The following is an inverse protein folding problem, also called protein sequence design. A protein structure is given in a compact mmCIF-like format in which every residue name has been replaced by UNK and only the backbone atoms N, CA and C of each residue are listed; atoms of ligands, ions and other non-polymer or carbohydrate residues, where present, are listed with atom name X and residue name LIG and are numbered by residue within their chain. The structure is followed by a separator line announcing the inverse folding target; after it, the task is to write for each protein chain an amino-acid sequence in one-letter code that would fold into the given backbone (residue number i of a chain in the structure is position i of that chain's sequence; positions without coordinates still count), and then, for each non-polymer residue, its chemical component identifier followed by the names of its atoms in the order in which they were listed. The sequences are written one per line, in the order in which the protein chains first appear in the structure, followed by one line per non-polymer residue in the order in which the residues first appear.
data_IF_365865407654
#
_entry.id   IF_365865407654
#
_cell.length_a   1.000
_cell.length_b   1.000
_cell.length_c   1.000
_cell.angle_alpha   90.00
_cell.angle_beta   90.00
_cell.angle_gamma   90.00
#
_symmetry.space_group_name_H-M   'P 1'
#
loop_
_entity.id
_entity.type
_entity.pdbx_description
1 polymer ?
#
# COMPACT_ATOMS: atom_id res chain seq x y z
N UNK A 1 -14.16 -21.00 10.27
CA UNK A 1 -15.20 -20.52 9.05
C UNK A 1 -14.96 -19.03 8.39
N UNK A 2 -14.25 -19.60 6.77
CA UNK A 2 -13.93 -18.35 6.22
C UNK A 2 -14.57 -17.33 5.68
N UNK A 3 -15.08 -16.18 6.90
CA UNK A 3 -15.11 -15.19 6.21
C UNK A 3 -15.00 -14.95 4.71
N UNK A 4 -15.40 -14.67 4.03
CA UNK A 4 -15.24 -14.22 2.67
C UNK A 4 -14.40 -12.44 2.97
N UNK A 5 -13.13 -12.72 2.66
CA UNK A 5 -12.23 -11.42 2.51
C UNK A 5 -13.24 -10.64 1.71
N UNK A 6 -13.11 -9.32 1.80
CA UNK A 6 -13.58 -8.59 1.19
C UNK A 6 -12.21 -8.04 0.25
N UNK A 7 -12.25 -8.96 -0.73
CA UNK A 7 -11.62 -8.45 -2.08
C UNK A 7 -11.18 -7.43 -2.77
N UNK A 8 -12.68 -6.48 -2.49
CA UNK A 8 -12.73 -5.51 -3.29
C UNK A 8 -12.80 -4.34 -2.40
N UNK A 9 -12.11 -3.55 -1.72
CA UNK A 9 -12.22 -2.46 -0.34
C UNK A 9 -12.90 -1.58 -0.88
N UNK A 10 -12.97 -0.75 -2.29
CA UNK A 10 -13.53 0.24 -3.03
C UNK A 10 -13.75 0.01 -4.43
N UNK A 11 -14.93 0.41 -4.63
CA UNK A 11 -15.10 0.68 -6.41
C UNK A 11 -14.74 1.74 -6.70
N UNK A 12 -14.96 1.82 -8.25
CA UNK A 12 -14.92 3.20 -8.81
C UNK A 12 -16.27 3.74 -9.33
N UNK A 13 -16.47 4.88 -8.31
CA UNK A 13 -17.78 5.30 -9.49
C UNK A 13 -17.57 7.04 -10.53
N UNK A 14 -18.37 6.22 -11.43
CA UNK A 14 -18.07 7.47 -12.26
C UNK A 14 -19.85 7.27 -13.22
N UNK A 15 -20.82 8.25 -13.19
CA UNK A 15 -21.78 8.69 -14.13
C UNK A 15 -21.42 8.50 -15.66
N UNK A 16 -22.20 8.23 -16.37
CA UNK A 16 -21.80 8.31 -18.28
C UNK A 16 -20.54 7.74 -18.57
N UNK A 17 -19.92 6.60 -17.66
CA UNK A 17 -18.77 6.09 -18.48
C UNK A 17 -19.19 4.70 -18.33
N UNK A 18 -18.29 4.11 -19.86
CA UNK A 18 -19.11 2.64 -19.56
C UNK A 18 -17.51 1.83 -19.99
N UNK A 19 -17.53 0.29 -19.83
CA UNK A 19 -16.03 -0.51 -19.19
C UNK A 19 -16.11 -0.45 -21.68
N UNK A 20 -17.38 -0.26 -22.09
CA UNK A 20 -17.25 -0.96 -23.45
C UNK A 20 -16.44 0.36 -24.53
N UNK A 21 -16.82 1.53 -24.05
CA UNK A 21 -16.43 2.75 -24.74
C UNK A 21 -15.33 3.70 -24.25
N UNK A 22 -15.76 3.62 -22.93
CA UNK A 22 -14.73 4.91 -21.91
C UNK A 22 -13.11 4.00 -21.62
N UNK A 23 -12.31 5.60 -21.79
CA UNK A 23 -11.14 5.33 -21.18
C UNK A 23 -10.81 5.45 -19.96
N UNK A 24 -9.96 4.04 -19.95
CA UNK A 24 -9.72 3.67 -18.67
C UNK A 24 -8.49 4.94 -17.82
N UNK A 25 -7.79 5.34 -18.36
CA UNK A 25 -7.15 6.87 -17.70
C UNK A 25 -8.13 7.85 -17.12
N UNK A 26 -9.37 8.45 -18.13
CA UNK A 26 -10.41 9.36 -17.55
C UNK A 26 -10.98 8.64 -15.85
N UNK A 27 -11.25 7.54 -16.48
CA UNK A 27 -11.97 7.06 -14.88
C UNK A 27 -11.07 6.93 -13.90
N UNK A 28 -9.19 6.48 -13.77
CA UNK A 28 -8.81 6.48 -12.70
C UNK A 28 -8.68 7.71 -12.46
N UNK A 29 -8.54 8.95 -13.48
CA UNK A 29 -8.47 10.23 -12.72
C UNK A 29 -9.74 10.92 -12.21
N UNK A 30 -10.92 10.92 -12.45
CA UNK A 30 -11.99 11.54 -11.95
C UNK A 30 -12.93 10.94 -11.69
N UNK A 31 -12.98 9.41 -11.55
CA UNK A 31 -13.66 8.64 -10.83
C UNK A 31 -13.65 8.72 -9.16
N UNK A 32 -14.76 9.02 -8.62
CA UNK A 32 -14.99 8.84 -6.95
C UNK A 32 -14.70 7.38 -6.45
N UNK A 33 -14.17 7.33 -5.49
CA UNK A 33 -13.63 6.34 -4.70
C UNK A 33 -14.94 5.46 -3.74
N UNK A 34 -15.53 4.64 -3.66
CA UNK A 34 -17.05 4.55 -2.72
C UNK A 34 -16.40 3.09 -2.37
N UNK A 35 -16.78 3.12 -0.92
CA UNK A 35 -16.63 1.93 -0.12
C UNK A 35 -17.74 1.26 0.07
N UNK A 36 -18.11 0.36 0.31
CA UNK A 36 -19.53 -0.66 0.40
C UNK A 36 -20.42 0.26 1.37
N UNK A 37 -20.07 1.01 2.49
CA UNK A 37 -20.92 1.43 3.38
C UNK A 37 -21.01 2.76 2.86
N UNK A 38 -20.70 3.48 1.98
CA UNK A 38 -20.58 5.05 1.22
C UNK A 38 -21.64 4.99 -0.08
N UNK A 39 -21.99 3.62 -0.29
CA UNK A 39 -23.05 3.39 -1.55
C UNK A 39 -24.65 3.92 -1.38
N UNK A 40 -24.62 4.69 -2.48
CA UNK A 40 -26.17 5.52 -2.71
C UNK A 40 -26.96 4.32 -3.28
N UNK A 41 -28.33 4.31 -3.60
CA UNK A 41 -29.02 3.30 -4.54
C UNK A 41 -28.91 4.29 -6.22
N UNK A 42 -28.85 5.28 -6.20
CA UNK A 42 -28.54 5.85 -7.28
C UNK A 42 -27.12 5.88 -8.25
N UNK A 43 -26.20 4.98 -7.61
CA UNK A 43 -25.19 4.91 -8.29
C UNK A 43 -25.18 3.01 -8.49
N UNK A 44 -26.25 2.71 -8.81
CA UNK A 44 -26.32 1.35 -9.23
C UNK A 44 -26.35 1.88 -10.64
N UNK A 45 -25.29 0.63 -11.12
CA UNK A 45 -24.64 0.70 -12.85
C UNK A 45 -23.36 1.55 -13.00
N UNK A 46 -23.46 2.24 -12.41
CA UNK A 46 -21.95 3.34 -12.68
C UNK A 46 -20.62 2.71 -11.38
N UNK A 47 -20.58 1.60 -10.78
CA UNK A 47 -19.20 1.23 -10.08
C UNK A 47 -19.36 0.58 -11.12
N UNK A 48 -17.69 0.69 -11.10
CA UNK A 48 -16.56 -0.37 -11.72
C UNK A 48 -15.71 -0.65 -11.00
N UNK A 49 -15.01 -1.39 -11.30
CA UNK A 49 -13.97 -2.46 -10.38
C UNK A 49 -12.55 -1.57 -10.75
N UNK A 50 -11.76 -1.48 -9.93
CA UNK A 50 -10.72 -0.15 -9.66
C UNK A 50 -9.51 -1.24 -10.45
N UNK A 51 -9.87 -2.61 -11.22
CA UNK A 51 -8.79 -3.38 -11.64
C UNK A 51 -8.77 -3.84 -12.86
N UNK A 52 -10.19 -4.23 -13.41
CA UNK A 52 -10.67 -4.62 -14.94
C UNK A 52 -11.39 -3.64 -15.39
N UNK A 53 -12.04 -2.20 -14.55
CA UNK A 53 -12.78 -1.77 -14.99
C UNK A 53 -14.09 -1.89 -15.08
N UNK A 54 -14.74 -3.28 -15.34
CA UNK A 54 -16.19 -3.71 -15.60
C UNK A 54 -16.66 -3.97 -13.95
N UNK A 55 -18.38 -3.31 -14.70
CA UNK A 55 -19.37 -2.40 -13.73
C UNK A 55 -19.06 -3.92 -12.42
N UNK A 56 -19.35 -3.46 -11.26
CA UNK A 56 -19.79 -3.71 -9.92
C UNK A 56 -21.18 -3.84 -9.53
N UNK A 57 -21.91 -4.61 -8.80
CA UNK A 57 -22.81 -4.20 -7.55
C UNK A 57 -22.28 -4.97 -6.41
N UNK A 58 -23.34 -4.03 -5.54
CA UNK A 58 -23.41 -3.98 -3.95
C UNK A 58 -24.28 -5.30 -3.45
N UNK A 59 -23.88 -5.48 -3.06
CA UNK A 59 -24.73 -7.00 -2.32
C UNK A 59 -24.38 -6.84 -0.32
N UNK A 60 -25.64 -6.89 0.22
CA UNK A 60 -27.05 -6.02 -0.49
C UNK A 60 -27.23 -4.76 -1.29
N UNK A 61 -28.13 -4.61 -1.98
CA UNK A 61 -28.29 -3.38 -2.49
C UNK A 61 -28.58 -2.68 -1.45
N UNK A 62 -29.63 -2.72 -0.68
CA UNK A 62 -30.13 -1.37 0.27
C UNK A 62 -30.11 -1.67 1.59
N UNK A 63 -28.97 -2.62 1.91
CA UNK A 63 -29.40 -3.14 3.52
C UNK A 63 -27.51 -3.45 4.11
N UNK A 64 -27.35 -3.20 4.99
CA UNK A 64 -25.73 -3.32 5.49
C UNK A 64 -25.22 -4.45 5.79
N UNK A 65 -25.59 -5.10 5.86
CA UNK A 65 -26.10 -6.46 6.00
C UNK A 65 -26.95 -7.75 5.27
N UNK A 66 -26.28 -8.76 4.57
CA UNK A 66 -26.67 -9.71 4.20
C UNK A 66 -27.48 -10.93 4.77
N UNK A 67 -28.52 -11.76 4.62
CA UNK A 67 -29.23 -12.61 5.32
C UNK A 67 -28.60 -13.40 6.16
N UNK A 68 -27.29 -13.87 5.76
CA UNK A 68 -26.29 -14.33 6.12
C UNK A 68 -25.13 -13.76 7.37
N UNK A 69 -25.85 -12.72 7.77
CA UNK A 69 -25.03 -11.33 8.33
C UNK A 69 -23.72 -11.10 8.30
N UNK A 70 -23.65 -11.27 6.66
CA UNK A 70 -22.23 -10.49 6.03
C UNK A 70 -22.56 -9.61 5.73
N UNK A 71 -21.11 -8.39 5.78
CA UNK A 71 -21.96 -6.72 5.51
C UNK A 71 -21.99 -6.82 4.05
N UNK A 72 -22.05 -5.53 3.52
CA UNK A 72 -22.26 -5.32 2.26
C UNK A 72 -21.07 -5.25 1.59
N UNK A 73 -21.03 -6.09 0.68
CA UNK A 73 -19.65 -6.01 -0.38
C UNK A 73 -19.64 -6.04 -1.86
N UNK A 74 -18.88 -5.34 -3.40
CA UNK A 74 -18.93 -5.62 -4.10
C UNK A 74 -18.50 -6.24 -4.48
N UNK A 75 -19.30 -6.79 -6.08
CA UNK A 75 -19.35 -8.38 -6.48
C UNK A 75 -19.21 -7.83 -8.32
N UNK A 76 -17.94 -8.52 -8.87
CA UNK A 76 -18.35 -8.19 -10.15
C UNK A 76 -19.44 -8.90 -10.93
N UNK A 77 -20.53 -8.54 -11.81
CA UNK A 77 -21.44 -9.04 -12.57
C UNK A 77 -21.25 -9.90 -13.80
N UNK A 78 -22.29 -10.74 -13.08
CA UNK A 78 -22.17 -12.36 -14.68
C UNK A 78 -21.97 -11.90 -15.97
N UNK A 79 -22.40 -10.78 -16.58
CA UNK A 79 -22.35 -10.06 -17.79
C UNK A 79 -20.77 -10.54 -18.50
N UNK A 80 -19.80 -9.74 -17.45
CA UNK A 80 -18.16 -9.95 -17.37
C UNK A 80 -17.57 -10.85 -17.09
N UNK A 81 -18.24 -12.14 -16.70
CA UNK A 81 -17.09 -13.42 -16.12
C UNK A 81 -16.20 -13.75 -16.96
N UNK A 82 -16.26 -13.61 -18.71
CA UNK A 82 -14.96 -14.22 -19.59
C UNK A 82 -13.84 -13.08 -18.85
N UNK A 83 -13.68 -11.22 -19.26
CA UNK A 83 -12.93 -10.77 -18.43
C UNK A 83 -12.11 -11.21 -17.19
N UNK A 84 -11.17 -11.08 -17.30
CA UNK A 84 -10.07 -11.91 -15.92
C UNK A 84 -9.74 -10.43 -15.19
N UNK A 85 -10.08 -10.91 -13.85
CA UNK A 85 -9.91 -9.76 -12.70
C UNK A 85 -9.30 -11.01 -11.89
N UNK A 86 -8.13 -10.41 -10.80
CA UNK A 86 -7.34 -11.32 -9.46
C UNK A 86 -8.69 -10.78 -8.42
N UNK A 87 -9.30 -9.74 -8.16
CA UNK A 87 -10.25 -9.46 -7.42
C UNK A 87 -11.56 -10.30 -7.52
N UNK A 88 -11.91 -11.02 -8.77
CA UNK A 88 -12.84 -12.17 -8.75
C UNK A 88 -12.71 -13.13 -7.15
N UNK A 89 -13.56 -13.65 -6.72
CA UNK A 89 -13.47 -14.62 -5.71
C UNK A 89 -12.72 -15.71 -6.07
N UNK A 90 -12.41 -16.06 -7.19
CA UNK A 90 -12.25 -17.55 -7.51
C UNK A 90 -10.81 -17.57 -7.92
N UNK A 91 -10.06 -16.75 -7.92
CA UNK A 91 -8.78 -16.87 -8.28
C UNK A 91 -7.66 -16.67 -7.09
N UNK A 92 -6.41 -17.61 -7.19
CA UNK A 92 -5.62 -17.31 -5.92
C UNK A 92 -4.85 -15.86 -6.28
N UNK A 93 -3.44 -15.42 -5.61
CA UNK A 93 -3.06 -14.07 -6.11
C UNK A 93 -2.26 -14.59 -7.02
N UNK A 94 -2.46 -13.35 -8.41
CA UNK A 94 -1.46 -13.78 -9.70
C UNK A 94 -0.38 -13.08 -9.74
N UNK A 95 0.84 -13.93 -9.46
CA UNK A 95 2.10 -13.12 -9.79
C UNK A 95 2.23 -12.93 -11.31
N UNK A 96 2.26 -11.59 -11.47
CA UNK A 96 1.91 -10.66 -12.80
C UNK A 96 3.40 -10.98 -13.63
N UNK A 97 3.32 -12.20 -14.66
CA UNK A 97 4.83 -11.79 -15.38
C UNK A 97 4.49 -11.48 -16.80
N UNK A 98 5.34 -11.35 -17.84
CA UNK A 98 5.17 -10.56 -18.87
C UNK A 98 5.74 -11.64 -19.83
N UNK A 99 5.10 -11.23 -21.00
CA UNK A 99 5.74 -12.16 -22.47
C UNK A 99 6.96 -11.38 -23.09
N UNK A 100 6.84 -10.19 -23.17
CA UNK A 100 7.61 -8.97 -24.12
C UNK A 100 8.24 -7.78 -22.64
N UNK A 101 9.37 -6.93 -23.17
CA UNK A 101 9.47 -5.64 -22.54
C UNK A 101 8.66 -4.64 -23.01
N UNK A 102 7.98 -4.66 -24.60
CA UNK A 102 6.65 -4.28 -24.32
C UNK A 102 5.85 -3.76 -23.66
N UNK A 103 5.10 -5.15 -23.63
CA UNK A 103 3.96 -5.41 -22.52
C UNK A 103 4.44 -5.08 -21.09
N UNK A 104 6.03 -4.64 -20.06
CA UNK A 104 6.35 -4.45 -19.16
C UNK A 104 6.27 -2.71 -19.46
N UNK A 105 7.20 -1.99 -20.03
CA UNK A 105 6.50 -0.88 -20.74
C UNK A 105 5.52 0.04 -20.56
N UNK A 106 4.37 -1.20 -21.06
CA UNK A 106 3.36 -0.35 -21.46
C UNK A 106 2.03 -0.72 -19.47
N UNK A 107 2.48 -1.71 -18.99
CA UNK A 107 1.97 -1.92 -17.97
C UNK A 107 2.69 -0.78 -16.79
N UNK A 108 4.05 0.00 -17.16
CA UNK A 108 4.50 1.07 -16.32
C UNK A 108 3.91 2.25 -16.66
N UNK A 109 3.98 2.26 -18.19
CA UNK A 109 2.85 3.37 -18.70
C UNK A 109 1.62 3.56 -18.66
N UNK A 110 0.76 2.64 -18.02
CA UNK A 110 -0.58 2.68 -17.33
C UNK A 110 -0.79 2.53 -16.28
N UNK A 111 0.30 2.51 -15.54
CA UNK A 111 0.74 3.00 -13.89
C UNK A 111 0.00 1.62 -13.08
N UNK A 112 0.09 0.22 -13.68
CA UNK A 112 -0.21 -0.72 -12.90
C UNK A 112 0.68 -1.20 -12.51
N UNK A 113 2.45 -1.02 -13.01
CA UNK A 113 3.55 -1.49 -12.26
C UNK A 113 4.36 -0.47 -11.93
N UNK A 114 4.37 -0.34 -10.96
CA UNK A 114 5.99 0.39 -10.83
C UNK A 114 7.25 -0.21 -9.88
N UNK A 115 8.07 -0.30 -10.16
CA UNK A 115 9.56 -1.01 -10.09
C UNK A 115 10.11 0.08 -9.06
N UNK A 116 10.29 -0.47 -7.74
CA UNK A 116 11.47 0.60 -7.00
C UNK A 116 12.66 0.03 -7.02
N UNK A 117 14.10 0.58 -7.72
CA UNK A 117 15.03 -0.21 -7.51
C UNK A 117 16.09 0.14 -6.02
N UNK A 118 15.65 0.93 -5.53
CA UNK A 118 15.91 1.67 -3.88
C UNK A 118 14.77 2.64 -3.69
N UNK A 119 14.82 2.58 -1.78
CA UNK A 119 14.39 3.53 -1.25
C UNK A 119 15.05 4.58 -0.87
N UNK A 120 14.82 5.85 -0.67
CA UNK A 120 15.43 6.91 -0.83
C UNK A 120 16.06 6.81 1.17
N UNK A 121 17.84 7.09 1.01
CA UNK A 121 18.04 6.88 2.50
C UNK A 121 18.33 8.06 2.74
N UNK A 122 18.66 9.06 1.70
CA UNK A 122 19.02 10.61 2.70
C UNK A 122 17.88 11.29 2.26
N UNK A 123 17.32 12.32 2.99
CA UNK A 123 16.50 13.89 3.08
C UNK A 123 16.27 13.92 1.75
N UNK A 124 14.96 13.95 0.83
CA UNK A 124 15.70 15.08 -0.54
C UNK A 124 15.81 16.35 -0.09
N UNK A 125 16.70 16.50 -1.15
CA UNK A 125 16.75 18.29 -1.44
C UNK A 125 16.05 19.23 -1.79
N UNK A 126 14.78 19.49 -1.14
CA UNK A 126 13.81 20.54 -2.15
C UNK A 126 14.32 21.48 -2.25
N UNK A 127 14.14 21.27 -3.99
CA UNK A 127 14.65 22.23 -5.04
C UNK A 127 13.70 23.48 -4.94
N UNK A 128 13.84 24.33 -3.91
CA UNK A 128 13.46 25.62 -4.63
C UNK A 128 13.13 26.28 -5.68
N UNK A 129 11.67 26.35 -5.79
CA UNK A 129 11.99 27.20 -7.29
C UNK A 129 12.57 28.52 -7.27
N UNK A 130 13.06 28.58 -8.46
CA UNK A 130 13.39 29.96 -8.59
C UNK A 130 12.65 31.33 -8.41
N UNK A 131 11.86 30.89 -8.24
CA UNK A 131 9.98 31.90 -8.13
C UNK A 131 9.37 31.07 -7.25
N UNK A 132 8.96 31.27 -6.02
CA UNK A 132 8.95 30.58 -4.48
C UNK A 132 7.18 30.81 -4.83
N UNK A 133 6.42 30.46 -5.38
CA UNK A 133 4.61 29.96 -5.16
C UNK A 133 4.56 29.69 -3.47
N UNK A 134 3.85 31.27 -3.14
CA UNK A 134 3.63 30.68 -1.94
C UNK A 134 2.43 29.36 -2.09
N UNK A 135 3.05 28.46 -1.27
CA UNK A 135 2.20 27.39 -1.02
C UNK A 135 2.74 25.76 -1.60
N UNK A 136 4.10 25.91 -2.24
CA UNK A 136 4.45 25.09 -3.43
C UNK A 136 5.41 24.30 -3.15
N UNK A 137 6.12 23.85 -1.88
CA UNK A 137 7.25 23.17 -2.33
C UNK A 137 7.11 22.12 -2.58
N UNK A 138 7.84 21.44 -3.89
CA UNK A 138 7.36 20.29 -4.46
C UNK A 138 8.72 19.26 -3.73
N UNK A 139 8.14 18.25 -2.81
CA UNK A 139 8.65 17.42 -2.18
C UNK A 139 8.51 16.32 -3.34
N UNK A 140 9.81 15.85 -3.49
CA UNK A 140 9.89 14.98 -4.45
C UNK A 140 10.10 13.56 -3.78
N UNK A 141 9.18 12.84 -3.90
CA UNK A 141 8.84 11.39 -2.91
C UNK A 141 9.55 10.34 -3.78
N UNK A 142 9.63 10.74 -5.24
CA UNK A 142 9.86 9.94 -6.53
C UNK A 142 10.75 10.41 -7.24
N UNK A 143 12.03 9.79 -7.19
CA UNK A 143 12.91 10.37 -8.10
C UNK A 143 13.63 9.40 -9.39
N UNK A 144 13.69 9.63 -10.76
CA UNK A 144 14.20 8.60 -11.97
C UNK A 144 15.42 7.87 -11.52
N UNK A 145 15.13 6.54 -11.15
CA UNK A 145 16.46 5.70 -11.02
C UNK A 145 16.77 5.07 -11.99
N UNK A 146 18.27 4.12 -12.04
CA UNK A 146 19.13 3.46 -12.87
C UNK A 146 18.20 2.81 -14.00
N UNK A 147 18.15 2.33 -14.79
CA UNK A 147 17.83 1.12 -15.76
C UNK A 147 17.58 0.17 -14.69
N UNK A 148 16.64 -0.80 -14.49
CA UNK A 148 17.10 -1.92 -13.73
C UNK A 148 16.92 -3.24 -14.25
N UNK A 149 17.08 -4.58 -14.14
CA UNK A 149 17.13 -5.63 -14.59
C UNK A 149 15.96 -6.12 -13.44
N UNK A 150 15.09 -6.59 -14.23
CA UNK A 150 14.05 -7.42 -13.10
C UNK A 150 13.44 -8.92 -14.00
N UNK A 151 13.01 -9.67 -13.47
CA UNK A 151 13.47 -10.78 -13.97
C UNK A 151 11.69 -11.05 -13.67
N UNK A 152 11.30 -10.51 -14.36
CA UNK A 152 9.86 -10.55 -14.99
C UNK A 152 8.89 -11.35 -16.08
N UNK A 153 10.12 -12.25 -16.84
CA UNK A 153 9.72 -12.73 -17.85
C UNK A 153 8.69 -13.75 -17.70
N UNK A 154 7.88 -14.63 -18.47
CA UNK A 154 7.03 -16.03 -18.31
C UNK A 154 7.65 -17.03 -18.47
N UNK A 155 8.99 -17.18 -19.04
CA UNK A 155 10.25 -17.89 -19.22
C UNK A 155 11.09 -17.58 -18.36
N UNK A 156 11.10 -19.06 -17.50
CA UNK A 156 12.26 -18.71 -16.42
C UNK A 156 13.67 -18.42 -17.13
N UNK A 157 14.90 -17.71 -16.10
CA UNK A 157 15.60 -16.70 -16.56
C UNK A 157 15.65 -15.51 -17.64
N UNK A 158 14.32 -15.07 -18.17
CA UNK A 158 14.18 -13.62 -18.84
C UNK A 158 14.06 -12.49 -18.23
N UNK A 159 14.73 -11.83 -17.78
CA UNK A 159 15.26 -10.59 -17.30
C UNK A 159 14.59 -9.03 -18.36
N UNK A 160 14.19 -8.17 -17.76
CA UNK A 160 13.60 -7.19 -19.10
C UNK A 160 14.62 -6.15 -18.03
N UNK A 161 15.14 -4.43 -19.13
CA UNK A 161 16.11 -3.58 -18.18
C UNK A 161 14.74 -3.00 -18.81
N UNK A 162 14.24 -2.10 -17.54
CA UNK A 162 13.38 -1.07 -17.56
C UNK A 162 13.58 -0.19 -16.69
N UNK A 163 12.89 1.42 -16.96
CA UNK A 163 13.28 2.52 -16.12
C UNK A 163 12.66 1.99 -14.49
N UNK A 164 12.93 2.25 -13.77
CA UNK A 164 13.28 2.21 -12.69
C UNK A 164 12.72 3.54 -11.44
N UNK A 165 12.39 3.63 -10.19
CA UNK A 165 12.48 4.83 -9.56
C UNK A 165 12.87 4.12 -8.09
N UNK A 166 14.03 5.61 -7.62
CA UNK A 166 13.89 5.15 -6.06
C UNK A 166 13.05 6.23 -5.74
N UNK A 167 12.13 5.69 -4.63
CA UNK A 167 11.11 6.04 -3.97
C UNK A 167 11.00 6.17 -2.54
N UNK A 168 10.04 6.71 -2.22
CA UNK A 168 9.39 6.48 -0.80
C UNK A 168 7.94 5.83 -0.66
N UNK A 169 8.33 5.25 0.94
CA UNK A 169 6.76 5.20 1.27
C UNK A 169 5.56 6.25 1.24
N UNK A 170 6.38 7.05 1.57
CA UNK A 170 5.44 8.53 1.72
C UNK A 170 4.82 8.52 0.39
N UNK A 171 5.52 8.66 -0.86
CA UNK A 171 4.88 8.92 -1.98
C UNK A 171 4.03 7.97 -2.23
N UNK A 172 4.07 6.74 -2.37
CA UNK A 172 3.34 5.35 -1.85
C UNK A 172 2.30 5.83 -0.72
N UNK A 173 2.09 6.25 0.54
CA UNK A 173 0.92 6.75 0.74
C UNK A 173 -0.19 7.88 0.41
N UNK A 174 0.70 8.81 -0.24
CA UNK A 174 -0.09 9.97 -0.96
C UNK A 174 -1.42 9.47 -1.56
N UNK A 175 -1.42 8.35 -2.46
CA UNK A 175 -1.91 8.06 -3.06
C UNK A 175 -2.79 6.19 -3.16
N UNK A 176 -2.70 6.23 -1.53
CA UNK A 176 -2.32 4.55 -1.31
C UNK A 176 -3.76 3.95 -1.77
N UNK A 177 -4.96 4.39 -2.01
CA UNK A 177 -5.96 3.99 -2.86
C UNK A 177 -5.96 3.55 -4.02
N UNK A 178 -4.79 4.21 -4.78
CA UNK A 178 -4.71 3.29 -6.49
C UNK A 178 -3.48 2.88 -6.26
N UNK A 179 -2.33 2.84 -4.99
CA UNK A 179 -1.33 2.25 -5.30
C UNK A 179 -1.73 0.68 -4.49
N UNK A 180 -3.04 0.86 -3.96
CA UNK A 180 -3.41 -0.43 -3.17
C UNK A 180 -3.34 -2.04 -3.81
N UNK A 181 -4.13 -1.47 -5.22
CA UNK A 181 -4.09 -2.88 -6.09
C UNK A 181 -2.79 -2.67 -7.33
N UNK A 182 -1.93 -1.59 -7.33
CA UNK A 182 -1.03 -1.37 -8.34
C UNK A 182 0.27 -2.71 -7.89
N UNK A 183 0.93 -3.32 -9.00
CA UNK A 183 1.65 -4.44 -8.72
C UNK A 183 3.06 -3.31 -8.01
N UNK A 184 4.14 -4.03 -7.34
CA UNK A 184 5.03 -3.30 -7.02
C UNK A 184 6.31 -4.42 -7.35
N UNK A 185 7.32 -3.90 -7.65
CA UNK A 185 8.86 -4.76 -7.41
C UNK A 185 9.66 -4.00 -6.38
N UNK A 186 9.74 -4.63 -5.46
CA UNK A 186 10.42 -4.00 -4.74
C UNK A 186 12.39 -4.30 -4.32
N UNK A 187 13.02 -3.47 -3.77
CA UNK A 187 14.42 -4.35 -4.07
C UNK A 187 14.35 -5.38 -3.15
N UNK A 188 15.47 -5.98 -4.21
CA UNK A 188 15.43 -7.95 -3.36
C UNK A 188 14.75 -8.53 -3.77
N UNK A 189 13.77 -8.33 -4.53
CA UNK A 189 12.19 -9.38 -4.75
C UNK A 189 12.40 -10.49 -6.19
N UNK A 190 11.83 -11.40 -6.28
CA UNK A 190 12.19 -11.48 -7.74
C UNK A 190 11.11 -10.97 -8.81
N UNK A 191 10.03 -10.96 -7.98
CA UNK A 191 8.26 -10.88 -8.64
C UNK A 191 7.49 -9.57 -8.19
N UNK A 192 7.06 -9.68 -9.39
CA UNK A 192 6.12 -8.37 -9.06
C UNK A 192 4.62 -8.85 -8.23
N UNK A 193 4.15 -7.83 -7.37
CA UNK A 193 3.33 -8.27 -6.66
C UNK A 193 2.62 -7.46 -6.38
N UNK A 194 0.73 -7.45 -6.02
CA UNK A 194 0.17 -6.40 -5.62
C UNK A 194 0.64 -5.96 -4.40
N UNK A 195 0.20 -4.29 -3.87
CA UNK A 195 0.73 -3.68 -2.50
C UNK A 195 -0.30 -4.34 -1.33
N UNK A 196 -1.63 -4.85 -2.02
CA UNK A 196 -2.63 -5.68 -0.87
C UNK A 196 -1.89 -6.92 -0.06
N UNK A 197 -0.94 -6.96 -1.14
CA UNK A 197 -0.44 -8.81 -0.99
C UNK A 197 1.07 -8.22 -0.41
N UNK A 198 1.92 -7.53 -0.69
CA UNK A 198 2.78 -7.15 -0.14
C UNK A 198 3.12 -7.12 1.66
N UNK A 199 1.92 -5.93 1.60
CA UNK A 199 1.42 -5.60 3.29
C UNK A 199 1.57 -6.95 4.22
N UNK A 200 2.21 -7.21 5.11
CA UNK A 200 2.26 -7.24 6.43
C UNK A 200 2.16 -6.87 7.61
N UNK A 201 1.18 -7.95 7.92
CA UNK A 201 1.03 -7.05 9.37
C UNK A 201 2.23 -7.47 10.67
N UNK A 202 3.14 -6.30 11.47
CA UNK A 202 3.73 -6.94 12.19
C UNK A 202 3.50 -7.44 13.33
N UNK A 203 2.06 -7.75 14.01
CA UNK A 203 1.79 -8.32 15.15
C UNK A 203 2.22 -9.56 15.06
N UNK A 204 2.17 -10.40 13.57
CA UNK A 204 2.44 -11.53 13.32
C UNK A 204 3.97 -11.98 13.33
N UNK A 205 5.18 -10.96 14.02
CA UNK A 205 6.06 -11.12 13.95
C UNK A 205 6.48 -12.06 15.32
N UNK A 206 7.27 -12.86 15.18
CA UNK A 206 7.37 -13.46 16.74
C UNK A 206 9.16 -13.70 17.02
N UNK A 207 10.05 -13.18 15.61
CA UNK A 207 11.10 -13.42 15.65
C UNK A 207 12.01 -12.64 14.54
N UNK A 208 13.03 -12.35 14.30
CA UNK A 208 14.23 -11.64 13.65
C UNK A 208 13.77 -11.91 12.87
N UNK A 209 13.91 -11.31 11.42
CA UNK A 209 13.88 -11.00 10.02
C UNK A 209 15.30 -10.48 9.08
N UNK A 210 16.17 -11.56 8.65
CA UNK A 210 17.12 -11.00 8.23
C UNK A 210 16.77 -9.83 6.96
N UNK A 211 15.51 -10.18 5.68
CA UNK A 211 15.41 -9.63 4.67
C UNK A 211 14.14 -8.66 4.84
N UNK A 212 14.56 -7.24 4.11
CA UNK A 212 13.53 -6.34 4.06
C UNK A 212 12.74 -6.77 3.72
N UNK A 213 11.25 -6.13 4.34
CA UNK A 213 9.42 -6.04 3.55
C UNK A 213 9.16 -5.42 4.26
N UNK A 214 7.87 -5.40 3.57
CA UNK A 214 7.10 -4.14 3.69
C UNK A 214 6.12 -4.94 5.42
N UNK A 215 6.11 -4.17 6.26
CA UNK A 215 5.19 -4.15 7.30
C UNK A 215 4.33 -2.67 7.08
N UNK A 216 3.04 -3.31 7.62
CA UNK A 216 1.90 -2.20 8.32
C UNK A 216 2.24 -2.49 9.92
N UNK A 217 2.13 -0.88 10.58
CA UNK A 217 2.64 -0.90 11.97
C UNK A 217 1.43 -0.37 12.89
N UNK A 218 0.87 -0.62 14.01
CA UNK A 218 -0.25 0.10 14.56
C UNK A 218 0.75 1.19 15.91
N UNK A 219 0.63 2.24 16.07
CA UNK A 219 1.59 2.66 16.65
C UNK A 219 1.16 3.09 18.25
N UNK A 220 1.39 2.81 19.28
CA UNK A 220 1.15 2.98 20.86
C UNK A 220 1.58 4.09 21.32
N UNK A 221 3.05 4.16 21.95
CA UNK A 221 3.57 5.02 22.25
C UNK A 221 5.04 5.60 21.68
N UNK A 222 5.55 6.90 21.57
CA UNK A 222 6.50 7.13 21.76
C UNK A 222 7.18 7.77 22.50
N UNK A 223 8.59 7.18 22.82
CA UNK A 223 9.04 7.44 23.84
C UNK A 223 10.85 8.36 23.07
N UNK A 224 11.41 9.79 23.59
CA UNK A 224 12.40 10.14 23.42
C UNK A 224 13.46 10.37 24.19
N UNK A 225 14.97 9.69 23.97
CA UNK A 225 15.61 9.55 24.88
C UNK A 225 16.85 10.66 25.02
N UNK A 226 16.11 11.57 24.92
CA UNK A 226 17.07 13.10 25.31
C UNK A 226 16.29 14.60 25.73
N UNK A 227 17.33 15.11 26.88
CA UNK A 227 16.37 15.99 27.54
C UNK A 227 17.21 17.76 27.42
N UNK A 228 16.73 18.40 26.56
CA UNK A 228 15.73 18.71 24.97
C UNK A 228 15.93 17.85 24.59
N UNK A 229 14.89 17.28 23.64
CA UNK A 229 14.93 16.33 22.53
C UNK A 229 15.72 17.24 21.13
N UNK A 230 16.42 16.77 20.72
CA UNK A 230 17.75 17.02 19.58
C UNK A 230 17.37 15.70 18.42
N UNK A 231 17.60 16.25 17.00
CA UNK A 231 17.33 15.83 15.72
C UNK A 231 18.33 14.44 16.04
N UNK A 232 19.01 14.25 16.40
CA UNK A 232 20.45 13.09 16.68
C UNK A 232 19.71 11.95 17.62
N UNK A 233 19.12 12.38 18.64
CA UNK A 233 18.74 11.16 19.42
C UNK A 233 17.98 10.54 19.26
N UNK A 234 17.95 9.41 19.82
CA UNK A 234 17.01 8.02 19.38
C UNK A 234 15.41 8.40 19.88
N UNK A 235 14.88 7.98 19.05
CA UNK A 235 13.33 8.24 19.75
C UNK A 235 12.84 6.70 19.47
N UNK A 236 12.33 5.81 20.25
CA UNK A 236 11.64 4.65 20.17
C UNK A 236 10.09 5.08 20.06
N UNK A 237 9.72 4.49 19.13
CA UNK A 237 7.87 4.31 19.25
C UNK A 237 7.55 3.04 19.13
N UNK A 238 6.93 2.46 20.10
CA UNK A 238 6.38 1.33 20.33
C UNK A 238 5.30 0.92 19.27
N UNK A 239 4.64 0.10 18.70
CA UNK A 239 4.04 -0.25 18.15
C UNK A 239 3.47 -1.49 18.65
N UNK A 240 1.95 -1.90 18.06
CA UNK A 240 1.73 -3.58 18.52
C UNK A 240 2.09 -4.74 17.90
N UNK A 241 2.30 -5.70 19.01
CA UNK A 241 3.00 -6.64 18.36
C UNK A 241 2.31 -7.84 18.89
N UNK A 242 3.06 -9.08 18.67
CA UNK A 242 2.04 -10.23 19.57
C UNK A 242 2.72 -10.51 21.07
N UNK A 243 1.84 -11.36 21.86
CA UNK A 243 1.85 -11.52 23.16
C UNK A 243 3.32 -12.26 23.19
N UNK A 244 3.57 -12.70 22.29
CA UNK A 244 4.99 -13.31 22.52
C UNK A 244 6.35 -12.74 22.70
N UNK A 245 6.20 -11.52 21.95
CA UNK A 245 7.44 -10.12 21.97
C UNK A 245 6.92 -9.33 22.71
N UNK A 246 8.09 -8.97 23.71
CA UNK A 246 7.80 -8.29 24.69
C UNK A 246 7.82 -6.89 24.25
N UNK A 247 8.89 -6.52 23.87
CA UNK A 247 8.54 -5.00 23.19
C UNK A 247 8.91 -4.92 21.66
N UNK A 248 8.09 -4.24 21.20
CA UNK A 248 8.73 -3.69 19.61
C UNK A 248 8.12 -2.56 19.18
N UNK A 249 9.68 -2.09 18.97
CA UNK A 249 9.76 -0.46 18.39
C UNK A 249 10.14 -0.43 16.96
N UNK A 250 10.04 1.20 16.76
CA UNK A 250 10.66 1.93 15.78
C UNK A 250 11.98 2.63 15.93
N UNK A 251 13.27 2.04 16.12
CA UNK A 251 14.21 2.83 16.67
C UNK A 251 15.02 3.40 15.85
N UNK A 252 15.02 4.83 15.56
CA UNK A 252 15.73 5.93 14.65
C UNK A 252 16.17 6.76 15.35
N UNK A 253 16.63 8.29 14.47
CA UNK A 253 16.87 9.52 15.28
C UNK A 253 15.76 10.11 15.19
N UNK A 254 15.33 10.85 16.44
CA UNK A 254 14.27 12.02 16.39
C UNK A 254 14.01 12.46 14.82
N UNK A 255 14.75 12.97 14.06
CA UNK A 255 14.72 13.95 13.53
C UNK A 255 13.79 12.97 11.88
N UNK A 256 13.85 11.44 12.02
CA UNK A 256 13.79 10.74 10.77
C UNK A 256 11.83 11.08 11.10
N UNK A 257 11.99 10.07 12.36
CA UNK A 257 10.31 9.95 12.78
C UNK A 257 9.35 10.91 12.78
N UNK A 258 10.24 12.37 13.31
CA UNK A 258 9.61 13.39 13.33
C UNK A 258 8.83 13.93 11.85
N UNK A 259 9.84 14.21 10.82
CA UNK A 259 10.05 14.56 9.64
C UNK A 259 8.06 13.84 8.73
N UNK A 260 8.40 12.43 8.65
CA UNK A 260 7.02 11.46 8.76
C UNK A 260 5.87 11.94 10.17
N UNK A 261 5.93 12.67 10.52
CA UNK A 261 5.05 13.24 11.52
C UNK A 261 4.70 12.25 12.60
N UNK A 262 5.96 11.09 13.19
CA UNK A 262 5.37 10.30 13.77
C UNK A 262 6.04 10.74 14.93
N UNK A 263 4.73 10.80 16.37
CA UNK A 263 5.19 11.53 17.13
C UNK A 263 4.43 10.78 18.61
N UNK A 264 4.53 11.82 20.09
CA UNK A 264 3.63 11.29 20.68
C UNK A 264 1.84 11.30 20.85
N UNK A 265 1.72 12.32 19.59
CA UNK A 265 0.29 12.91 19.23
C UNK A 265 -0.21 11.51 18.13
N UNK A 266 0.37 10.46 17.59
CA UNK A 266 0.20 9.43 17.10
C UNK A 266 -0.43 8.38 17.07
N UNK A 267 -0.34 8.17 18.75
CA UNK A 267 -1.30 6.43 19.08
C UNK A 267 -2.52 6.35 18.26
N UNK A 268 -2.02 5.05 18.40
CA UNK A 268 -3.49 4.42 17.27
C UNK A 268 -3.67 4.89 15.92
N UNK A 269 -2.63 5.15 15.26
CA UNK A 269 -2.51 5.63 13.87
C UNK A 269 -1.15 4.46 13.46
N UNK A 270 -1.18 4.63 12.14
CA UNK A 270 -0.60 3.17 11.51
C UNK A 270 0.87 3.63 10.62
N UNK A 271 1.38 3.24 10.33
CA UNK A 271 2.46 3.50 9.57
C UNK A 271 3.01 2.48 8.59
N UNK A 272 3.72 2.69 7.98
CA UNK A 272 4.67 1.52 6.84
C UNK A 272 5.75 1.57 6.98
N UNK A 273 6.90 0.40 6.67
CA UNK A 273 7.72 0.22 7.00
C UNK A 273 8.58 -0.71 6.25
N UNK A 274 9.70 -0.15 5.63
CA UNK A 274 10.19 -1.33 4.76
C UNK A 274 11.48 -1.46 5.30
N UNK A 275 11.79 -2.86 5.98
CA UNK A 275 12.90 -2.72 7.22
C UNK A 275 13.09 -4.36 7.42
N UNK A 276 14.16 -4.42 7.96
CA UNK A 276 14.59 -5.52 8.73
C UNK A 276 13.68 -5.71 9.86
N UNK A 277 13.58 -6.84 10.46
CA UNK A 277 13.47 -6.64 12.16
C UNK A 277 14.88 -7.25 12.81
N UNK A 278 14.90 -6.35 13.62
CA UNK A 278 16.29 -6.83 14.18
C UNK A 278 15.98 -6.76 15.96
N UNK A 279 16.96 -7.52 16.60
CA UNK A 279 16.32 -7.71 18.07
C UNK A 279 16.76 -6.25 19.23
N UNK A 280 16.26 -6.05 19.71
CA UNK A 280 16.44 -4.46 20.50
C UNK A 280 16.19 -5.34 22.08
N UNK A 281 17.43 -5.27 22.85
CA UNK A 281 17.34 -5.88 24.13
C UNK A 281 16.60 -7.59 24.11
N UNK A 282 15.70 -7.44 24.82
CA UNK A 282 14.53 -8.33 25.12
C UNK A 282 13.62 -8.63 23.94
N UNK A 283 13.30 -7.21 23.78
CA UNK A 283 12.26 -7.27 21.96
C UNK A 283 12.77 -7.49 21.17
N UNK A 284 12.07 -6.84 19.80
CA UNK A 284 12.35 -6.81 18.54
C UNK A 284 12.42 -5.29 18.09
N UNK A 285 13.13 -4.45 17.17
CA UNK A 285 12.55 -3.41 16.30
C UNK A 285 12.64 -3.69 15.25
N UNK A 286 12.32 -2.45 14.28
CA UNK A 286 12.84 -1.68 13.25
C UNK A 286 13.88 -0.88 13.65
N UNK A 287 15.27 -0.69 13.12
CA UNK A 287 16.46 0.31 13.09
C UNK A 287 17.10 0.18 11.47
N UNK A 288 17.71 0.88 11.48
CA UNK A 288 18.66 1.30 9.93
C UNK A 288 17.79 1.76 9.22
N UNK A 289 16.30 2.35 9.39
CA UNK A 289 15.22 3.27 8.32
C UNK A 289 15.98 4.19 7.87
N UNK A 290 16.31 4.35 6.04
CA UNK A 290 16.29 5.52 5.97
C UNK A 290 15.16 6.34 5.62
N UNK A 291 15.08 7.60 4.83
CA UNK A 291 14.32 8.30 4.91
C UNK A 291 12.91 7.66 3.87
N UNK A 292 13.36 7.18 2.83
CA UNK A 292 11.97 6.71 2.20
C UNK A 292 11.78 5.19 2.94
N UNK A 293 12.05 4.74 3.79
CA UNK A 293 11.64 3.43 4.21
C UNK A 293 10.80 3.22 5.22
N UNK A 294 10.21 4.72 5.62
CA UNK A 294 9.20 4.50 6.85
C UNK A 294 8.06 5.86 6.55
N UNK A 295 7.01 5.72 6.58
CA UNK A 295 5.60 6.43 6.68
C UNK A 295 4.53 6.27 7.27
N UNK A 296 4.17 7.58 7.80
CA UNK A 296 2.44 7.79 8.45
C UNK A 296 1.84 7.60 7.49
N UNK A 297 0.57 6.97 7.55
CA UNK A 297 -0.11 6.17 6.41
C UNK A 297 -1.64 7.49 7.08
N UNK A 298 -1.98 8.06 6.01
CA UNK A 298 -2.62 9.33 5.72
C UNK A 298 -4.37 8.10 6.72
N UNK A 299 -5.07 8.60 7.67
CA UNK A 299 -6.01 7.93 8.09
C UNK A 299 -7.01 7.79 7.42
N UNK A 300 -7.28 8.80 6.23
CA UNK A 300 -8.52 8.43 5.32
C UNK A 300 -8.45 7.13 4.44
N UNK A 301 -7.09 6.33 5.07
CA UNK A 301 -6.97 5.01 4.13
C UNK A 301 -7.12 3.81 5.60
N UNK A 302 -6.85 4.33 6.17
CA UNK A 302 -7.40 3.47 7.47
C UNK A 302 -7.89 1.96 7.37
N UNK A 303 -9.19 2.49 6.53
CA UNK A 303 -9.96 1.83 6.03
C UNK A 303 -9.17 0.40 4.87
N UNK A 304 -8.15 0.98 4.32
CA UNK A 304 -7.71 0.09 3.56
C UNK A 304 -6.70 -1.04 4.14
N UNK A 305 -6.45 -0.32 5.52
CA UNK A 305 -4.95 -1.20 6.17
C UNK A 305 -6.10 -1.87 7.65
N UNK A 306 -7.07 -1.49 8.22
CA UNK A 306 -7.91 -2.55 8.65
C UNK A 306 -8.59 -3.66 7.76
N UNK A 307 -8.53 -3.62 6.94
CA UNK A 307 -8.70 -5.04 6.48
C UNK A 307 -7.65 -6.18 6.32
N UNK A 308 -6.06 -5.54 6.36
CA UNK A 308 -5.66 -6.14 6.27
C UNK A 308 -5.32 -6.81 8.01
N UNK A 309 -5.34 -5.73 8.88
CA UNK A 309 -5.35 -6.02 10.77
C UNK A 309 -6.60 -6.99 10.82
N UNK A 310 -7.82 -7.19 9.99
CA UNK A 310 -9.15 -7.62 10.54
C UNK A 310 -8.77 -9.09 9.86
N UNK A 311 -7.85 -9.58 8.95
CA UNK A 311 -7.82 -11.25 8.40
C UNK A 311 -6.38 -11.95 9.46
N UNK A 312 -6.31 -11.18 10.38
CA UNK A 312 -4.91 -11.86 11.43
C UNK A 312 -5.42 -12.00 12.40
N UNK A 313 -7.25 -11.10 13.09
CA UNK A 313 -7.41 -11.83 14.61
C UNK A 313 -8.96 -12.79 14.19
N UNK A 314 -9.00 -13.54 13.32
CA UNK A 314 -9.46 -14.60 13.38
C UNK A 314 -8.75 -16.42 13.66
N UNK A 315 -7.61 -16.33 14.21
CA UNK A 315 -6.42 -16.93 14.49
C UNK A 315 -6.78 -17.37 15.85
N UNK A 316 -7.28 -16.78 16.70
CA UNK A 316 -6.99 -17.35 18.27
C UNK A 316 -8.39 -17.75 18.82
#
# INVERSE_FOLDING_TARGET
MNQASRRIAHALHKEGWSFEEGLRASLMRNATRIKPDEYDVDMKGSLFCPVCFTNLNRVPHDKDHTTSNKDAHFRHMSKYKRVPCVLRSTKKVQIKKYNSLESVNQAIDNEELVIVSAFMKDKPVPCLPKDPQPFAVPQFDDIDGPETEVPLGVHNGQSFKVPSKISSLRGICRNFDKNYYRYFFFPGYRKAIALNSLIRDARNIKKEERKPKLYVVKLQNSSHFGHPPRDNNIRMTYIESSQEVKDFCIKTPHWLQNEHGIGSETEGRYALIFGKVTQNGIGLCFEDLGWGELALVPEKYNYLIEDVYSLTNQGN
#
